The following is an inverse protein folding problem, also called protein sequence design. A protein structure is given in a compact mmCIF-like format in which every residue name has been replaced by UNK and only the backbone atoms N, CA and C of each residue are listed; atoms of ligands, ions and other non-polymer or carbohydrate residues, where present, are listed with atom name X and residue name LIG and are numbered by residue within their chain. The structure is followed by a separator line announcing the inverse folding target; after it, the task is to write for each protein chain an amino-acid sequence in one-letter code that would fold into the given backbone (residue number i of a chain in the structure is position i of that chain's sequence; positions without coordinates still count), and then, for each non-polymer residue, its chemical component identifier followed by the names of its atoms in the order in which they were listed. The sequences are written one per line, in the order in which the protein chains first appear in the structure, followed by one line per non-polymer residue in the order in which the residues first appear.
data_IF_664518463432
#
_entry.id   IF_664518463432
#
_cell.length_a   1.000
_cell.length_b   1.000
_cell.length_c   1.000
_cell.angle_alpha   90.00
_cell.angle_beta   90.00
_cell.angle_gamma   90.00
#
_symmetry.space_group_name_H-M   'P 1'
#
loop_
_entity.id
_entity.type
_entity.pdbx_description
1 polymer ?
#
# COMPACT_ATOMS: atom_id res chain seq x y z
N UNK A 1 -14.79 0.41 -1.78
CA UNK A 1 -14.64 0.85 -0.19
C UNK A 1 -13.91 2.31 -0.26
N UNK A 2 -14.98 2.93 0.34
CA UNK A 2 -14.49 4.62 0.42
C UNK A 2 -13.28 4.83 1.71
N UNK A 3 -12.15 5.34 1.33
CA UNK A 3 -11.20 5.79 2.46
C UNK A 3 -11.63 7.40 2.85
N UNK A 4 -10.74 7.34 4.40
CA UNK A 4 -11.35 8.71 4.39
C UNK A 4 -10.60 9.77 3.88
N UNK A 5 -10.63 10.97 3.41
CA UNK A 5 -9.13 11.90 2.76
C UNK A 5 -8.17 11.99 3.56
N UNK A 6 -7.17 12.70 3.59
CA UNK A 6 -6.15 12.49 4.28
C UNK A 6 -5.42 13.64 3.56
N UNK A 7 -5.33 15.38 3.88
CA UNK A 7 -4.69 15.78 3.21
C UNK A 7 -3.34 16.13 3.29
N UNK A 8 -3.06 15.59 5.13
CA UNK A 8 -1.39 15.55 5.67
C UNK A 8 -0.87 14.59 5.31
N UNK A 9 -1.80 14.15 5.28
CA UNK A 9 -1.48 12.06 4.93
C UNK A 9 -0.54 12.52 3.46
N UNK A 10 -1.31 13.19 2.55
CA UNK A 10 -0.91 13.09 1.06
C UNK A 10 0.08 14.31 1.00
N UNK A 11 0.65 14.94 2.03
CA UNK A 11 1.58 15.83 2.02
C UNK A 11 3.06 15.03 2.62
N UNK A 12 2.74 14.26 3.44
CA UNK A 12 3.43 13.26 4.17
C UNK A 12 3.88 12.45 3.78
N UNK A 13 3.46 11.76 2.54
CA UNK A 13 3.43 10.47 1.73
C UNK A 13 4.27 11.19 0.46
N UNK A 14 4.41 12.60 0.09
CA UNK A 14 5.13 13.17 -0.92
C UNK A 14 6.37 13.43 -0.29
N UNK A 15 6.59 13.34 0.49
CA UNK A 15 7.90 13.98 1.32
C UNK A 15 8.35 12.33 2.14
N UNK A 16 7.97 11.85 2.52
CA UNK A 16 8.91 10.67 2.42
C UNK A 16 8.80 9.78 1.14
N UNK A 17 7.97 9.77 -0.30
CA UNK A 17 8.42 9.10 -1.04
C UNK A 17 9.81 10.14 -2.09
N UNK A 18 9.61 11.68 -1.91
CA UNK A 18 10.87 12.02 -2.41
C UNK A 18 12.24 12.34 -1.72
N UNK A 19 12.19 11.56 0.05
CA UNK A 19 13.20 11.49 0.51
C UNK A 19 13.81 10.24 0.21
N UNK A 20 12.67 8.97 0.13
CA UNK A 20 13.28 7.93 -0.46
C UNK A 20 13.94 7.52 -1.68
N UNK A 21 13.61 8.65 -2.55
CA UNK A 21 14.12 8.35 -4.12
C UNK A 21 15.00 9.41 -4.76
N UNK A 22 16.53 9.60 -5.25
CA UNK A 22 16.79 10.58 -5.87
C UNK A 22 15.92 11.41 -6.77
N UNK A 23 15.21 11.00 -7.37
CA UNK A 23 14.01 11.59 -8.23
C UNK A 23 12.71 11.14 -8.48
N UNK A 24 11.14 11.85 -9.00
CA UNK A 24 10.71 10.45 -9.36
C UNK A 24 10.83 10.02 -10.58
N UNK A 25 12.19 10.79 -11.78
CA UNK A 25 12.23 10.21 -13.23
C UNK A 25 12.86 8.83 -12.63
N UNK A 26 13.81 8.46 -11.46
CA UNK A 26 14.33 7.19 -10.89
C UNK A 26 13.32 6.32 -10.68
N UNK A 27 11.81 6.32 -9.96
CA UNK A 27 10.98 5.39 -9.94
C UNK A 27 10.61 4.94 -11.40
N UNK A 28 10.34 5.57 -12.53
CA UNK A 28 10.30 5.51 -14.08
C UNK A 28 11.14 4.49 -14.24
N UNK A 29 12.07 4.74 -14.26
CA UNK A 29 13.85 4.23 -14.69
C UNK A 29 13.84 2.82 -14.04
N UNK A 30 13.78 2.48 -12.41
CA UNK A 30 13.63 1.33 -11.83
C UNK A 30 12.50 0.89 -12.06
N UNK A 31 11.32 1.24 -11.77
CA UNK A 31 9.89 0.48 -11.53
C UNK A 31 9.17 0.31 -12.77
N UNK A 32 9.32 0.89 -13.63
CA UNK A 32 8.45 1.30 -14.64
C UNK A 32 7.41 2.80 -14.67
N UNK A 33 7.16 3.11 -16.08
CA UNK A 33 6.47 4.14 -16.11
C UNK A 33 5.02 3.68 -15.69
N UNK A 34 4.29 2.75 -15.00
CA UNK A 34 3.38 2.53 -14.59
C UNK A 34 3.13 3.01 -13.05
N UNK A 35 4.55 2.48 -12.63
CA UNK A 35 4.32 2.80 -11.23
C UNK A 35 4.87 3.74 -10.96
N UNK A 36 5.08 5.33 -11.81
CA UNK A 36 5.05 6.21 -11.49
C UNK A 36 3.83 6.96 -11.34
N UNK A 37 3.28 6.81 -12.47
CA UNK A 37 1.66 6.88 -12.82
C UNK A 37 0.94 6.48 -11.28
N UNK A 38 0.99 5.74 -10.81
CA UNK A 38 0.36 4.87 -9.97
C UNK A 38 0.28 5.47 -8.60
N UNK A 39 1.62 5.96 -8.43
CA UNK A 39 2.28 6.70 -7.25
C UNK A 39 1.43 8.04 -7.12
N UNK A 40 1.19 8.20 -8.78
CA UNK A 40 1.01 9.78 -8.17
C UNK A 40 -0.71 9.77 -8.11
N UNK A 41 -1.09 9.34 -8.79
CA UNK A 41 -2.69 8.60 -8.43
C UNK A 41 -2.64 8.33 -6.64
N UNK A 42 -1.65 8.16 -6.53
CA UNK A 42 -1.85 7.31 -5.01
C UNK A 42 -1.98 8.61 -4.24
N UNK A 43 -0.90 9.76 -4.25
CA UNK A 43 -1.20 10.85 -3.78
C UNK A 43 -2.63 11.34 -3.97
N UNK A 44 -3.65 11.55 -5.07
CA UNK A 44 -4.42 11.96 -5.49
C UNK A 44 -5.63 11.28 -4.71
N UNK A 45 -5.63 9.59 -4.36
CA UNK A 45 -6.62 9.20 -3.74
C UNK A 45 -6.56 9.40 -2.19
N UNK A 46 -4.96 9.72 -1.84
CA UNK A 46 -5.03 10.06 -0.31
C UNK A 46 -5.85 11.32 0.07
N UNK A 47 -5.48 12.31 -0.89
CA UNK A 47 -6.05 13.78 -0.95
C UNK A 47 -7.38 13.95 -0.72
N UNK A 48 -8.02 12.58 -1.86
CA UNK A 48 -9.66 12.88 -1.92
C UNK A 48 -10.26 11.29 -0.85
N UNK A 49 -9.83 10.77 -0.49
CA UNK A 49 -10.60 9.78 0.66
C UNK A 49 -10.64 8.61 -0.58
N UNK A 50 -10.36 8.27 -1.81
CA UNK A 50 -10.42 7.30 -3.02
C UNK A 50 -9.14 6.64 -3.22
N UNK A 51 -9.85 5.15 -3.38
CA UNK A 51 -8.41 4.01 -3.88
C UNK A 51 -8.41 3.94 -5.01
N UNK A 52 -6.35 3.27 -5.40
CA UNK A 52 -6.28 3.25 -6.52
C UNK A 52 -6.23 1.65 -6.83
N UNK A 53 -6.95 0.70 -7.85
CA UNK A 53 -6.35 -0.34 -8.64
C UNK A 53 -5.52 -0.38 -8.87
N UNK A 54 -4.82 -1.62 -8.31
CA UNK A 54 -3.40 -1.88 -8.84
C UNK A 54 -3.24 -3.15 -9.06
N UNK A 55 -2.92 -3.54 -10.61
CA UNK A 55 -2.46 -4.55 -11.48
C UNK A 55 -1.82 -5.56 -11.14
N UNK A 56 -1.62 -6.43 -10.88
CA UNK A 56 -0.28 -7.62 -10.52
C UNK A 56 0.25 -7.74 -11.54
N UNK A 57 1.63 -7.00 -11.52
CA UNK A 57 2.71 -7.80 -12.45
C UNK A 57 2.86 -6.34 -13.56
N UNK A 58 1.99 -5.53 -13.42
CA UNK A 58 1.72 -4.21 -14.91
C UNK A 58 2.44 -3.42 -13.98
N UNK A 59 2.97 -3.30 -11.99
CA UNK A 59 3.26 -1.63 -11.59
C UNK A 59 3.37 -2.19 -10.04
N UNK A 60 4.57 -1.70 -9.67
CA UNK A 60 5.28 -1.92 -8.90
C UNK A 60 4.87 -1.36 -7.29
N UNK A 61 4.13 -0.59 -7.63
CA UNK A 61 3.91 0.05 -6.71
C UNK A 61 3.38 -0.06 -5.17
N UNK A 62 3.25 -1.32 -5.27
CA UNK A 62 2.65 -1.67 -3.67
C UNK A 62 4.71 -2.18 -2.88
N UNK A 63 5.74 -2.35 -4.04
CA UNK A 63 7.15 -2.83 -3.42
C UNK A 63 7.62 -0.99 -3.55
N UNK A 64 7.23 -0.54 -3.71
CA UNK A 64 8.06 1.36 -3.79
C UNK A 64 7.30 1.70 -2.18
N UNK A 65 6.05 1.83 -2.25
CA UNK A 65 5.37 2.17 -1.04
C UNK A 65 5.61 1.45 0.26
N UNK A 66 5.67 -0.08 0.57
CA UNK A 66 5.86 -1.20 1.60
C UNK A 66 7.46 -0.85 1.86
N UNK A 67 8.44 -0.17 1.38
CA UNK A 67 9.19 0.55 1.34
C UNK A 67 9.03 1.67 2.66
N UNK A 68 7.90 2.69 2.11
CA UNK A 68 8.15 3.93 3.00
C UNK A 68 7.95 4.11 4.63
N UNK A 69 8.33 4.71 5.31
CA UNK A 69 8.10 4.82 6.93
C UNK A 69 6.69 4.74 7.19
N UNK A 70 5.52 5.08 6.20
CA UNK A 70 4.97 5.45 6.97
C UNK A 70 3.18 4.06 6.09
N UNK A 71 4.37 3.17 5.75
CA UNK A 71 3.41 2.03 4.22
C UNK A 71 2.40 1.53 4.75
N UNK A 72 1.60 1.08 6.20
CA UNK A 72 0.69 0.79 6.40
C UNK A 72 -0.92 1.41 6.36
N UNK A 73 -0.16 2.85 6.08
CA UNK A 73 -1.02 4.29 6.16
C UNK A 73 -1.40 4.59 4.79
N UNK A 74 -0.22 4.09 3.63
CA UNK A 74 -0.64 4.73 2.85
C UNK A 74 -1.07 3.19 1.83
N UNK A 75 -0.85 2.33 2.57
CA UNK A 75 -1.65 0.98 1.34
C UNK A 75 -3.23 0.79 1.57
N UNK A 76 -3.61 1.49 2.23
CA UNK A 76 -5.09 1.64 2.65
C UNK A 76 -5.95 1.92 1.47
N UNK A 77 -5.49 3.37 1.08
CA UNK A 77 -5.78 3.68 -0.21
C UNK A 77 -5.27 3.15 -1.63
N UNK A 78 -5.10 1.89 -1.79
CA UNK A 78 -4.75 0.60 -2.79
C UNK A 78 -6.06 -0.14 -2.74
N UNK A 79 -6.12 -1.31 -3.62
CA UNK A 79 -6.34 -2.33 -3.25
C UNK A 79 -6.00 -3.32 -2.86
N UNK A 80 -4.77 -2.98 -2.75
CA UNK A 80 -3.43 -4.12 -1.60
C UNK A 80 -3.61 -4.29 -0.38
N UNK A 81 -4.44 -3.12 0.06
CA UNK A 81 -4.88 -2.68 1.62
C UNK A 81 -6.01 -3.91 1.77
N UNK A 82 -6.71 -4.07 1.23
CA UNK A 82 -7.47 -5.78 1.20
C UNK A 82 -7.03 -6.74 1.02
N UNK A 83 -6.41 -6.81 0.66
CA UNK A 83 -5.47 -7.96 0.15
C UNK A 83 -4.72 -8.57 1.81
N UNK A 84 -3.98 -7.50 2.05
CA UNK A 84 -3.41 -7.22 3.58
C UNK A 84 -4.05 -7.29 4.71
N UNK A 85 -5.02 -7.13 5.18
CA UNK A 85 -6.16 -7.23 5.13
C UNK A 85 -6.37 -8.89 5.50
N UNK A 86 -7.01 -9.01 4.80
CA UNK A 86 -7.44 -10.80 4.65
C UNK A 86 -6.34 -12.07 4.48
N UNK A 87 -4.86 -11.38 4.54
CA UNK A 87 -3.87 -12.11 5.06
C UNK A 87 -3.89 -11.86 6.89
N UNK A 88 -3.92 -11.07 7.33
CA UNK A 88 -3.88 -10.74 9.09
C UNK A 88 -4.79 -11.41 9.48
N UNK A 89 -6.14 -12.26 8.90
CA UNK A 89 -7.11 -12.05 9.52
C UNK A 89 -7.24 -14.21 9.84
N UNK A 90 -6.28 -14.28 8.39
CA UNK A 90 -6.17 -15.76 8.13
C UNK A 90 -4.57 -16.30 9.44
N UNK A 91 -4.07 -15.75 9.59
CA UNK A 91 -2.46 -15.51 10.81
C UNK A 91 -3.19 -16.11 12.14
N UNK A 92 -4.15 -15.13 12.37
CA UNK A 92 -4.86 -15.20 13.70
C UNK A 92 -5.66 -16.42 13.70
N UNK A 93 -6.48 -17.04 12.82
CA UNK A 93 -7.26 -18.45 12.65
C UNK A 93 -6.50 -19.29 13.59
N UNK A 94 -4.90 -19.27 13.05
CA UNK A 94 -4.75 -20.49 13.14
C UNK A 94 -3.86 -21.32 14.72
N UNK A 95 -4.51 -20.27 15.79
CA UNK A 95 -4.15 -20.64 16.89
C UNK A 95 -5.59 -21.27 18.18
N UNK A 96 -6.33 -22.26 17.44
CA UNK A 96 -7.00 -23.10 18.59
C UNK A 96 -7.60 -24.56 18.04
N UNK A 97 -6.22 -25.46 18.21
CA UNK A 97 -6.71 -26.42 18.24
C UNK A 97 -5.73 -27.59 18.61
N UNK A 98 -5.42 -27.17 19.79
CA UNK A 98 -4.48 -28.53 20.57
C UNK A 98 -5.43 -28.26 22.09
N UNK A 99 -6.65 -29.02 22.38
CA UNK A 99 -6.89 -30.03 23.38
C UNK A 99 -7.57 -31.26 23.00
N UNK A 100 -7.34 -32.46 24.07
CA UNK A 100 -8.34 -33.77 24.02
C UNK A 100 -8.41 -35.03 23.06
N UNK A 101 -7.37 -35.34 23.54
CA UNK A 101 -7.24 -36.67 23.04
C UNK A 101 -7.26 -37.25 25.06
N UNK A 102 -7.99 -37.55 25.50
CA UNK A 102 -8.19 -38.46 26.66
C UNK A 102 -9.17 -39.78 26.47
N UNK A 103 -8.89 -40.70 26.18
CA UNK A 103 -9.08 -42.01 26.78
C UNK A 103 -8.23 -43.11 26.32
#
# INVERSE_FOLDING_TARGET
MQCIADPEGARLFFEELTASVESLRGIADHYGVNTLSDILYLQQAILKGETIEVWPGETEVGEVVGALPSADRWLKYTELGGLLKAATVRVDSSAVTSDMTSK
#
